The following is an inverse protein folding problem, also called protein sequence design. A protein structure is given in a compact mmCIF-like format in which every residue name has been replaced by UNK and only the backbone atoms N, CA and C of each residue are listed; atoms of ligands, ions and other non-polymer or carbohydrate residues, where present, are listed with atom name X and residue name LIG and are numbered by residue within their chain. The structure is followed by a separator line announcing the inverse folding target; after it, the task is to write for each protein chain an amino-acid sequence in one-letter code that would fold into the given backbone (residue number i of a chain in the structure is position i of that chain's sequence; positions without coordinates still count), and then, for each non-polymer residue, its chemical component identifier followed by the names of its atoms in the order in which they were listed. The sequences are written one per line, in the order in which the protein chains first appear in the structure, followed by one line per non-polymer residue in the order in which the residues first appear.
data_IF_930337936740
#
_entry.id   IF_930337936740
#
_cell.length_a   1.000
_cell.length_b   1.000
_cell.length_c   1.000
_cell.angle_alpha   90.00
_cell.angle_beta   90.00
_cell.angle_gamma   90.00
#
_symmetry.space_group_name_H-M   'P 1'
#
loop_
_entity.id
_entity.type
_entity.pdbx_description
1 polymer ?
#
# COMPACT_ATOMS: atom_id res chain seq x y z
N UNK A 1 2.42 0.08 -0.61
CA UNK A 1 1.36 -0.66 0.30
C UNK A 1 0.23 0.17 1.05
N UNK A 2 -0.87 0.23 0.81
CA UNK A 2 -1.94 1.43 1.86
C UNK A 2 -2.59 0.27 2.71
N UNK A 3 -3.47 1.26 3.38
CA UNK A 3 -4.50 0.21 4.41
C UNK A 3 -4.80 0.76 5.45
N UNK A 4 -5.90 -0.08 5.99
CA UNK A 4 -6.20 0.34 7.41
C UNK A 4 -5.53 0.92 8.69
N UNK A 5 -5.73 2.16 9.19
CA UNK A 5 -4.77 2.41 10.67
C UNK A 5 -5.40 1.58 11.50
N UNK A 6 -6.32 0.49 11.65
CA UNK A 6 -6.71 -0.42 12.88
C UNK A 6 -6.13 -1.89 12.22
N UNK A 7 -5.57 -2.08 11.33
CA UNK A 7 -5.31 -3.45 10.35
C UNK A 7 -4.18 -3.91 11.69
N UNK A 8 -4.29 -5.23 12.04
CA UNK A 8 -3.61 -5.60 13.22
C UNK A 8 -3.00 -7.04 11.98
N UNK A 9 -3.77 -7.67 11.40
CA UNK A 9 -3.32 -8.84 10.85
C UNK A 9 -2.01 -8.73 10.18
N UNK A 10 -0.81 -9.28 11.02
CA UNK A 10 0.44 -9.10 10.39
C UNK A 10 0.74 -10.25 9.00
N UNK A 11 0.30 -11.35 9.41
CA UNK A 11 -0.05 -12.38 8.51
C UNK A 11 -0.17 -12.67 7.15
N UNK A 12 -1.60 -11.64 7.21
CA UNK A 12 -1.62 -11.55 5.76
C UNK A 12 -0.76 -10.81 4.46
N UNK A 13 -0.43 -9.41 5.63
CA UNK A 13 0.47 -8.75 5.22
C UNK A 13 1.56 -9.17 4.02
N UNK A 14 2.40 -10.36 5.56
CA UNK A 14 3.28 -11.08 5.03
C UNK A 14 3.26 -11.93 3.81
N UNK A 15 2.12 -12.24 4.28
CA UNK A 15 1.65 -13.31 3.11
C UNK A 15 1.99 -12.38 1.59
N UNK A 16 1.26 -11.71 1.73
CA UNK A 16 1.56 -10.75 0.04
C UNK A 16 2.60 -10.39 -0.51
N UNK A 17 3.18 -9.90 0.97
CA UNK A 17 4.81 -9.51 0.58
C UNK A 17 5.35 -10.75 -0.08
N UNK A 18 5.56 -11.62 0.55
CA UNK A 18 6.36 -13.26 -0.01
C UNK A 18 5.85 -12.83 -1.48
N UNK A 19 4.29 -13.39 -1.67
CA UNK A 19 3.68 -13.63 -3.26
C UNK A 19 4.23 -12.35 -3.88
N UNK A 20 4.50 -10.98 -3.81
CA UNK A 20 4.84 -10.38 -4.66
C UNK A 20 6.52 -11.06 -5.24
N UNK A 21 7.38 -11.18 -3.74
CA UNK A 21 8.86 -11.36 -3.88
C UNK A 21 8.72 -12.85 -5.05
N UNK A 22 8.17 -13.61 -4.93
CA UNK A 22 8.01 -14.68 -5.69
C UNK A 22 7.80 -14.92 -6.87
N UNK A 23 6.77 -14.12 -7.33
CA UNK A 23 6.53 -13.69 -8.87
C UNK A 23 7.00 -12.76 -9.42
N UNK A 24 8.19 -11.66 -8.67
CA UNK A 24 9.22 -10.99 -9.22
C UNK A 24 9.95 -11.87 -9.63
N UNK A 25 10.41 -12.86 -8.53
CA UNK A 25 11.43 -13.93 -9.20
C UNK A 25 11.25 -14.63 -10.28
N UNK A 26 10.59 -15.42 -10.74
CA UNK A 26 9.84 -16.07 -11.51
C UNK A 26 9.65 -15.82 -12.72
N UNK A 27 9.15 -14.24 -12.60
CA UNK A 27 9.06 -12.97 -13.95
C UNK A 27 10.80 -12.52 -14.61
N UNK A 28 11.84 -12.88 -13.84
CA UNK A 28 12.60 -12.48 -14.11
C UNK A 28 13.13 -10.51 -13.77
N UNK A 29 11.79 -10.13 -13.08
CA UNK A 29 12.43 -9.06 -12.31
C UNK A 29 12.80 -8.93 -11.28
N UNK A 30 13.23 -7.45 -11.15
CA UNK A 30 14.40 -6.71 -10.23
C UNK A 30 13.83 -6.87 -8.73
N UNK A 31 14.88 -6.06 -8.26
CA UNK A 31 14.54 -6.03 -6.48
C UNK A 31 12.99 -5.97 -6.16
N UNK A 32 12.11 -6.28 -5.49
CA UNK A 32 10.91 -5.08 -5.16
C UNK A 32 11.50 -4.54 -4.03
N UNK A 33 10.89 -3.03 -4.57
CA UNK A 33 10.58 -2.20 -3.34
C UNK A 33 9.07 -1.71 -2.83
N UNK A 34 8.97 -1.22 -1.51
CA UNK A 34 7.28 -1.13 -0.83
C UNK A 34 7.83 0.24 -0.83
N UNK A 35 6.80 1.17 -1.10
CA UNK A 35 6.46 2.27 -1.37
C UNK A 35 5.33 2.05 0.04
N UNK A 36 5.56 3.04 1.11
CA UNK A 36 4.25 3.20 2.23
C UNK A 36 4.89 4.71 2.71
N UNK A 37 3.43 5.24 3.35
CA UNK A 37 3.17 6.32 3.88
C UNK A 37 3.69 6.57 5.60
N UNK A 38 4.24 5.44 6.08
CA UNK A 38 4.18 5.80 7.46
C UNK A 38 2.85 6.27 8.34
N UNK A 39 2.37 5.52 8.22
CA UNK A 39 0.93 5.56 8.85
C UNK A 39 0.61 4.20 10.17
N UNK A 40 -0.32 4.73 10.87
CA UNK A 40 -0.23 3.50 11.75
C UNK A 40 -0.99 2.09 10.66
N UNK A 41 -0.86 1.01 11.33
CA UNK A 41 -1.63 0.02 10.94
C UNK A 41 -1.40 -0.55 9.70
N UNK A 42 -1.90 -1.10 8.56
CA UNK A 42 -1.49 -1.60 7.63
C UNK A 42 -0.21 -0.94 7.18
N UNK A 43 0.20 0.24 6.63
CA UNK A 43 1.49 1.15 6.41
C UNK A 43 2.49 0.39 7.30
N UNK A 44 2.36 0.47 8.93
CA UNK A 44 3.47 0.51 9.88
C UNK A 44 3.94 -0.92 10.00
N UNK A 45 2.63 -1.91 9.73
CA UNK A 45 3.12 -3.23 9.57
C UNK A 45 3.77 -3.91 8.03
N UNK A 46 3.05 -3.41 6.96
CA UNK A 46 4.24 -3.43 5.61
C UNK A 46 5.52 -3.24 6.05
N UNK A 47 5.94 -2.16 6.93
CA UNK A 47 7.24 -1.28 7.03
C UNK A 47 8.12 -2.04 8.08
N UNK A 48 7.57 -3.18 8.87
CA UNK A 48 8.16 -3.62 9.51
C UNK A 48 8.82 -4.86 9.13
N UNK A 49 7.83 -5.66 8.06
CA UNK A 49 7.77 -7.04 7.22
C UNK A 49 8.86 -6.92 6.33
N UNK A 50 8.56 -5.64 5.74
CA UNK A 50 9.61 -5.58 4.90
C UNK A 50 11.22 -5.45 5.32
N UNK A 51 11.30 -4.91 6.36
CA UNK A 51 12.65 -4.75 7.02
C UNK A 51 12.53 -6.20 7.69
N UNK A 52 12.21 -6.74 7.99
CA UNK A 52 12.36 -8.32 8.60
C UNK A 52 13.01 -9.20 7.49
N UNK A 53 12.35 -9.44 6.15
CA UNK A 53 12.57 -9.83 4.72
C UNK A 53 13.94 -9.21 3.92
N UNK A 54 14.60 -7.91 4.69
CA UNK A 54 15.10 -7.28 3.93
C UNK A 54 15.02 -6.72 2.82
N UNK A 55 13.10 -6.36 2.47
CA UNK A 55 12.22 -5.90 1.42
C UNK A 55 13.29 -4.28 1.62
N UNK A 56 13.61 -3.66 0.29
CA UNK A 56 13.41 -1.90 0.31
C UNK A 56 12.58 -1.41 0.54
N UNK A 57 12.74 -0.27 0.75
CA UNK A 57 11.53 0.94 1.84
C UNK A 57 11.73 1.71 0.71
N UNK A 58 10.92 2.48 0.54
CA UNK A 58 10.36 4.04 0.18
C UNK A 58 9.61 5.08 0.54
N UNK A 59 9.97 5.32 1.48
CA UNK A 59 9.27 5.96 2.53
C UNK A 59 8.59 7.59 2.12
N UNK A 60 7.00 7.88 2.56
CA UNK A 60 6.15 8.90 2.77
C UNK A 60 5.80 9.47 3.73
N UNK A 61 6.24 9.88 4.64
CA UNK A 61 5.60 10.28 5.44
C UNK A 61 5.12 11.44 5.56
N UNK A 62 3.51 11.67 5.64
CA UNK A 62 2.44 12.75 5.43
C UNK A 62 3.42 14.10 6.53
N UNK A 63 2.71 15.16 5.67
CA UNK A 63 3.70 16.60 7.06
C UNK A 63 2.10 17.29 7.55
N UNK A 64 1.70 16.15 8.50
CA UNK A 64 0.18 17.04 9.09
C UNK A 64 0.91 18.72 9.66
N UNK A 65 1.81 19.19 9.94
CA UNK A 65 2.25 20.48 10.91
C UNK A 65 2.15 21.48 9.46
N UNK A 66 2.35 21.00 8.45
CA UNK A 66 2.34 21.90 7.25
C UNK A 66 1.13 22.14 6.57
N UNK A 67 0.24 20.64 6.75
CA UNK A 67 -0.79 20.96 5.60
C UNK A 67 -2.24 20.54 6.32
N UNK A 68 -1.73 20.13 7.25
CA UNK A 68 -3.20 19.54 8.47
C UNK A 68 -3.84 18.56 7.36
N UNK A 69 -5.34 18.73 7.21
CA UNK A 69 -6.27 17.80 7.24
C UNK A 69 -5.69 17.15 5.79
N UNK A 70 -4.75 18.36 4.82
CA UNK A 70 -4.48 17.89 3.28
C UNK A 70 -3.13 16.68 3.41
N UNK A 71 -2.56 16.95 4.29
CA UNK A 71 -1.16 16.13 4.41
C UNK A 71 -1.37 14.86 3.74
N UNK A 72 -2.45 13.86 4.24
CA UNK A 72 -2.67 12.74 3.76
C UNK A 72 -2.63 12.35 2.30
N UNK A 73 -3.85 13.01 1.98
CA UNK A 73 -4.38 13.45 0.18
C UNK A 73 -2.53 13.36 -0.46
N UNK A 74 -2.30 15.00 -0.13
CA UNK A 74 -0.83 15.47 -0.56
C UNK A 74 0.59 14.63 -0.87
N UNK A 75 0.39 13.65 0.39
CA UNK A 75 1.85 12.34 0.39
C UNK A 75 0.85 11.05 -0.14
N UNK A 76 -0.32 10.84 -0.53
CA UNK A 76 -0.54 9.46 -1.64
C UNK A 76 -0.49 9.74 -3.17
N UNK A 77 -0.83 11.12 -3.55
CA UNK A 77 -0.70 12.13 -4.45
C UNK A 77 1.34 11.80 -4.64
N UNK A 78 1.90 12.26 -3.65
CA UNK A 78 3.95 12.20 -3.90
C UNK A 78 4.18 10.77 -3.77
N UNK A 79 3.46 9.83 -3.18
CA UNK A 79 3.92 8.37 -3.72
C UNK A 79 3.43 8.03 -4.83
N UNK A 80 2.38 8.41 -5.62
CA UNK A 80 2.51 7.88 -7.12
C UNK A 80 3.07 8.79 -8.12
N UNK A 81 3.32 9.70 -8.06
CA UNK A 81 4.33 11.04 -9.05
C UNK A 81 5.48 10.82 -8.61
N UNK A 82 6.43 10.65 -7.16
CA UNK A 82 7.42 10.66 -7.02
C UNK A 82 7.90 9.02 -7.02
N UNK A 83 6.74 8.22 -6.20
CA UNK A 83 7.59 6.59 -5.90
C UNK A 83 7.04 5.69 -7.48
N UNK A 84 6.67 6.09 -8.24
CA UNK A 84 5.92 5.75 -9.06
C UNK A 84 5.50 3.90 -9.33
N UNK A 85 4.65 3.57 -8.43
CA UNK A 85 4.56 2.18 -8.03
C UNK A 85 3.77 1.27 -9.66
N UNK A 86 4.29 0.41 -9.57
CA UNK A 86 3.31 -0.61 -10.38
C UNK A 86 2.80 -1.06 -10.14
N UNK A 87 1.78 -1.26 -8.63
CA UNK A 87 1.01 -1.93 -8.45
C UNK A 87 0.49 -1.20 -6.78
N UNK A 88 -0.48 -0.74 -6.61
CA UNK A 88 -1.36 -0.71 -5.37
C UNK A 88 -2.05 -1.79 -4.89
N UNK A 89 -1.41 -2.33 -3.51
CA UNK A 89 -1.95 -3.00 -2.66
C UNK A 89 -2.73 -2.50 -1.32
N UNK A 90 -3.97 -2.50 -1.41
CA UNK A 90 -5.32 -1.96 -0.19
C UNK A 90 -5.51 -3.14 0.60
N UNK A 91 -5.01 -2.86 1.97
CA UNK A 91 -5.39 -3.69 2.89
C UNK A 91 -6.67 -3.15 3.71
N UNK A 92 -7.69 -3.58 3.59
CA UNK A 92 -8.56 -3.29 4.33
C UNK A 92 -10.32 -3.96 4.10
N UNK A 93 -10.89 -3.96 5.67
CA UNK A 93 -12.18 -5.03 5.19
C UNK A 93 -13.25 -3.67 5.13
N UNK A 94 -13.35 -2.36 4.87
CA UNK A 94 -14.12 -1.64 4.80
C UNK A 94 -14.04 -0.66 4.08
N UNK A 95 -13.30 -1.10 2.91
CA UNK A 95 -12.92 -0.04 1.78
C UNK A 95 -14.04 1.39 1.68
N UNK A 96 -14.83 1.08 1.23
CA UNK A 96 -16.01 1.67 0.83
C UNK A 96 -16.36 3.44 1.91
N UNK A 97 -16.02 2.76 3.27
CA UNK A 97 -16.24 3.89 4.20
C UNK A 97 -15.03 4.26 5.06
N UNK A 98 -13.58 4.20 4.24
CA UNK A 98 -12.49 4.74 4.66
C UNK A 98 -12.50 5.71 3.71
N UNK A 99 -11.41 7.23 4.33
CA UNK A 99 -10.69 7.92 3.66
C UNK A 99 -9.34 8.33 2.99
N UNK A 100 -8.91 8.07 3.66
CA UNK A 100 -7.24 8.01 3.47
C UNK A 100 -6.96 6.38 2.47
N UNK A 101 -7.02 5.37 2.67
CA UNK A 101 -7.26 4.61 1.46
C UNK A 101 -8.03 4.20 0.11
N UNK A 102 -9.55 5.02 0.65
CA UNK A 102 -10.24 4.59 -0.64
C UNK A 102 -9.82 6.10 -1.54
N UNK A 103 -9.36 7.20 -1.35
CA UNK A 103 -8.49 8.44 -1.68
C UNK A 103 -6.95 7.96 -2.27
N UNK A 104 -6.63 7.04 -1.78
CA UNK A 104 -4.97 6.27 -2.40
C UNK A 104 -5.64 5.41 -3.74
N UNK A 105 -6.72 4.42 -3.30
CA UNK A 105 -7.50 3.72 -4.39
C UNK A 105 -7.39 4.76 -5.79
N UNK A 106 -8.23 5.47 -5.70
CA UNK A 106 -9.04 6.75 -5.96
C UNK A 106 -7.94 6.97 -7.13
N UNK A 107 -6.98 7.78 -6.99
CA UNK A 107 -5.88 8.14 -7.19
C UNK A 107 -4.96 7.44 -7.96
N UNK A 108 -4.91 6.25 -7.67
CA UNK A 108 -3.55 5.13 -8.06
C UNK A 108 -4.92 4.60 -9.87
N UNK A 109 -6.14 4.96 -9.65
CA UNK A 109 -6.82 3.90 -10.64
C UNK A 109 -7.11 5.10 -11.87
N UNK A 110 -7.01 6.44 -11.48
CA UNK A 110 -6.92 7.88 -12.27
C UNK A 110 -5.55 7.69 -13.03
N UNK A 111 -4.63 7.57 -12.56
CA UNK A 111 -3.36 7.21 -12.69
C UNK A 111 -2.70 6.08 -13.70
N UNK A 112 -3.93 5.21 -13.53
CA UNK A 112 -4.00 4.33 -14.59
C UNK A 112 -3.13 2.61 -13.89
N UNK A 113 -2.90 2.97 -12.61
CA UNK A 113 -1.99 2.09 -11.39
C UNK A 113 -3.10 0.65 -11.37
N UNK A 114 -2.61 -0.23 -11.44
CA UNK A 114 -3.32 -1.43 -10.96
C UNK A 114 -3.76 -1.53 -9.46
N UNK A 115 -4.69 -1.90 -8.80
CA UNK A 115 -5.25 -1.63 -7.53
C UNK A 115 -5.70 -3.71 -6.95
N UNK A 116 -5.21 -3.65 -6.01
CA UNK A 116 -5.95 -5.22 -5.63
C UNK A 116 -6.01 -4.77 -4.35
N UNK A 117 -7.27 -5.26 -3.67
CA UNK A 117 -7.96 -4.72 -2.71
C UNK A 117 -7.85 -6.29 -1.76
N UNK A 118 -6.95 -6.37 -0.64
CA UNK A 118 -7.08 -7.38 -0.04
C UNK A 118 -8.07 -7.00 1.28
N UNK A 119 -8.55 -7.89 1.34
CA UNK A 119 -9.71 -8.06 2.55
C UNK A 119 -10.00 -9.43 3.18
N UNK A 120 -10.32 -9.79 5.04
CA UNK A 120 -10.45 -11.28 5.48
C UNK A 120 -11.62 -11.51 4.54
N UNK A 121 -12.25 -10.96 4.03
CA UNK A 121 -13.57 -11.59 2.90
C UNK A 121 -12.58 -12.04 2.19
N UNK A 122 -11.29 -11.25 1.34
CA UNK A 122 -10.59 -11.86 -0.20
C UNK A 122 -9.91 -11.85 0.15
N UNK A 123 -8.68 -12.60 1.46
CA UNK A 123 -7.67 -12.52 1.51
C UNK A 123 -6.36 -12.62 0.04
N UNK A 124 -6.95 -13.35 -0.93
CA UNK A 124 -6.13 -13.22 -2.23
C UNK A 124 -6.68 -12.01 -3.00
N UNK A 125 -6.95 -11.34 -2.67
CA UNK A 125 -7.10 -10.10 -3.14
C UNK A 125 -7.96 -9.95 -4.12
N UNK A 126 -8.80 -8.58 -4.21
CA UNK A 126 -9.70 -8.48 -5.49
C UNK A 126 -9.00 -7.21 -6.60
N UNK A 127 -8.66 -7.64 -7.91
CA UNK A 127 -8.37 -6.46 -8.53
C UNK A 127 -9.31 -5.63 -8.89
N UNK A 128 -8.86 -4.11 -8.62
CA UNK A 128 -9.77 -3.13 -8.89
C UNK A 128 -9.84 -2.65 -10.40
N UNK A 129 -10.29 -2.63 -10.96
CA UNK A 129 -10.62 -1.87 -12.08
C UNK A 129 -11.51 -0.37 -12.35
N UNK A 130 -10.94 0.38 -13.47
CA UNK A 130 -11.77 1.39 -13.74
C UNK A 130 -13.39 1.43 -13.85
#
# INVERSE_FOLDING_TARGET
MCGDRNWKDASLIDSCLMSLVYDIAVNGGGPLVIIAGVAKGADSIAEDRARYHNIELDLYPAQWHLYGRAAGPRRNQQMLDEGQPGLVVAFHDDLENSKGTADMVRRAKKAGVPVIHVSHKNPGGDRLTN
#
